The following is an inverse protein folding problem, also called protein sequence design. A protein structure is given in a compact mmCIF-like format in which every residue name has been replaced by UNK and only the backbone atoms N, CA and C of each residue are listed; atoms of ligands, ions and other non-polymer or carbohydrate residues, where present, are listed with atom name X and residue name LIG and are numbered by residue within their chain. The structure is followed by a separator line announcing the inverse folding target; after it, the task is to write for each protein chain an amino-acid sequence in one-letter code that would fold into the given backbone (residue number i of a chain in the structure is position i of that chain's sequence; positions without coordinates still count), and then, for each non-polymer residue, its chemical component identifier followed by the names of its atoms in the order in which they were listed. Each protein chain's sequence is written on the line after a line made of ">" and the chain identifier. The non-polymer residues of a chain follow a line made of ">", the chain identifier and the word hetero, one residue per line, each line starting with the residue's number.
data_IF_221538579670
#
_entry.id   IF_221538579670
#
_cell.length_a   1.000
_cell.length_b   1.000
_cell.length_c   1.000
_cell.angle_alpha   90.00
_cell.angle_beta   90.00
_cell.angle_gamma   90.00
#
_symmetry.space_group_name_H-M   'P 1'
#
loop_
_entity.id
_entity.type
_entity.pdbx_description
1 polymer ?
#
# COMPACT_ATOMS: atom_id res chain seq x y z
N UNK A 1 13.81 -15.88 23.78
CA UNK A 1 12.57 -15.84 24.28
C UNK A 1 12.70 -13.98 24.83
N UNK A 2 13.51 -13.24 25.00
CA UNK A 2 13.12 -11.60 24.85
C UNK A 2 13.29 -10.96 23.25
N UNK A 3 14.02 -11.84 22.68
CA UNK A 3 14.17 -10.98 20.72
C UNK A 3 12.46 -11.45 20.10
N UNK A 4 12.36 -12.19 20.32
CA UNK A 4 11.14 -12.90 19.38
C UNK A 4 9.58 -11.77 19.28
N UNK A 5 10.03 -11.08 20.89
CA UNK A 5 8.86 -9.86 21.24
C UNK A 5 8.67 -8.76 20.62
N UNK A 6 10.11 -8.20 20.73
CA UNK A 6 10.13 -6.98 19.73
C UNK A 6 10.21 -7.14 18.29
N UNK A 7 9.97 -8.45 17.43
CA UNK A 7 9.40 -8.41 16.32
C UNK A 7 7.78 -8.30 16.25
N UNK A 8 7.38 -9.07 16.71
CA UNK A 8 5.65 -8.55 17.04
C UNK A 8 5.18 -6.74 17.35
N UNK A 9 6.07 -6.16 17.71
CA UNK A 9 5.93 -4.63 17.68
C UNK A 9 6.18 -4.33 16.41
N UNK A 10 7.02 -4.83 15.53
CA UNK A 10 7.20 -3.68 14.28
C UNK A 10 6.26 -4.26 13.61
N UNK A 11 5.93 -5.17 13.61
CA UNK A 11 4.37 -5.95 12.75
C UNK A 11 3.08 -5.36 13.05
N UNK A 12 2.94 -5.04 14.90
CA UNK A 12 2.06 -4.34 15.02
C UNK A 12 2.26 -3.31 14.70
N UNK A 13 2.61 -2.68 14.93
CA UNK A 13 3.04 -1.03 14.72
C UNK A 13 2.94 -0.43 13.16
N UNK A 14 3.11 -0.90 11.87
CA UNK A 14 2.60 -0.84 10.81
C UNK A 14 1.35 -1.36 10.78
N UNK A 15 0.53 -2.28 11.41
CA UNK A 15 -1.07 -2.70 11.28
C UNK A 15 -1.46 -1.83 11.97
N UNK A 16 -0.98 -1.28 12.86
CA UNK A 16 -1.81 -0.51 14.18
C UNK A 16 -1.85 1.33 13.12
N UNK A 17 -0.44 1.14 12.70
CA UNK A 17 -0.67 2.85 12.06
C UNK A 17 -1.67 2.54 10.37
N UNK A 18 -1.92 1.57 9.88
CA UNK A 18 -3.25 1.27 9.00
C UNK A 18 -4.64 1.02 9.56
N UNK A 19 -4.57 0.43 11.35
CA UNK A 19 -5.84 0.45 11.95
C UNK A 19 -6.31 1.58 12.69
N UNK A 20 -5.38 2.25 13.17
CA UNK A 20 -5.59 3.70 14.16
C UNK A 20 -5.90 4.81 13.12
N UNK A 21 -5.43 4.75 11.56
CA UNK A 21 -5.83 5.64 11.00
C UNK A 21 -7.28 5.88 10.53
N UNK A 22 -8.41 5.15 10.33
CA UNK A 22 -9.66 5.04 10.33
C UNK A 22 -10.09 5.69 11.16
N UNK A 23 -9.44 6.30 12.28
CA UNK A 23 -10.36 6.95 13.39
C UNK A 23 -10.18 8.47 13.74
N UNK A 24 -9.15 9.01 13.30
CA UNK A 24 -8.83 10.51 12.88
C UNK A 24 -8.52 10.95 11.56
N UNK A 25 -9.94 11.39 10.94
CA UNK A 25 -9.90 11.47 9.48
C UNK A 25 -9.20 12.45 9.02
N UNK A 26 -8.25 12.61 7.94
CA UNK A 26 -7.80 13.17 6.69
C UNK A 26 -6.87 14.38 7.53
N UNK A 27 -6.22 14.69 9.28
CA UNK A 27 -5.18 14.95 9.50
C UNK A 27 -4.14 15.38 8.89
N UNK A 28 -3.34 14.16 8.04
CA UNK A 28 -2.37 14.05 7.37
C UNK A 28 -2.23 14.80 5.55
N UNK A 29 -3.69 14.57 5.56
CA UNK A 29 -4.43 15.52 4.51
C UNK A 29 -4.52 17.05 4.31
N UNK A 30 -4.47 17.51 5.48
CA UNK A 30 -4.63 18.87 5.68
C UNK A 30 -3.44 20.05 6.55
N UNK A 31 -2.46 18.93 5.93
CA UNK A 31 -0.57 19.50 6.83
C UNK A 31 -0.77 20.84 5.91
N UNK A 32 0.11 22.11 5.86
CA UNK A 32 0.63 23.19 5.55
C UNK A 32 1.55 22.78 4.87
N UNK A 33 1.60 21.77 4.08
CA UNK A 33 3.15 21.87 3.78
C UNK A 33 2.83 21.44 2.33
N UNK A 34 3.94 21.39 1.18
CA UNK A 34 3.73 21.38 -0.53
C UNK A 34 4.05 22.31 -0.97
N UNK A 35 3.47 22.56 -2.25
CA UNK A 35 3.33 23.95 -2.81
C UNK A 35 3.07 24.89 -2.41
N UNK A 36 3.50 26.13 -2.67
CA UNK A 36 2.62 27.03 -2.09
C UNK A 36 2.23 27.70 -3.89
N UNK A 37 1.14 28.50 -3.75
CA UNK A 37 0.06 29.21 -2.44
C UNK A 37 -0.43 28.20 -2.32
N UNK A 38 -1.02 26.77 -2.89
CA UNK A 38 -2.07 25.44 -2.43
C UNK A 38 -1.79 25.20 -1.18
N UNK A 39 -0.64 25.53 -0.60
CA UNK A 39 -0.38 24.72 0.77
C UNK A 39 -1.66 25.27 1.87
N UNK A 40 -2.07 26.73 1.51
CA UNK A 40 -2.68 27.31 2.44
C UNK A 40 -4.30 27.01 2.11
N UNK A 41 -4.39 26.66 0.76
CA UNK A 41 -6.04 26.43 0.60
C UNK A 41 -6.46 25.24 0.63
N UNK A 42 -7.97 24.84 1.30
CA UNK A 42 -8.05 23.53 1.34
C UNK A 42 -8.97 23.41 -0.29
N UNK A 43 -9.72 22.16 -0.14
CA UNK A 43 -10.62 22.02 -1.01
C UNK A 43 -11.64 20.64 -0.02
N UNK A 44 -12.83 20.53 -1.01
CA UNK A 44 -13.88 19.11 -0.34
C UNK A 44 -14.17 19.02 -1.55
N UNK A 45 -13.85 17.29 -1.54
CA UNK A 45 -14.06 15.98 -3.10
C UNK A 45 -15.17 15.24 -2.22
N UNK A 46 -16.14 15.08 -3.16
CA UNK A 46 -16.83 13.68 -3.05
C UNK A 46 -16.68 12.63 -3.56
N UNK A 47 -16.80 11.42 -2.64
CA UNK A 47 -16.25 10.21 -3.41
C UNK A 47 -16.68 9.91 -5.18
N UNK A 48 -15.77 9.23 -6.13
CA UNK A 48 -16.04 9.45 -7.35
C UNK A 48 -15.28 10.15 -7.81
N UNK A 49 -15.42 11.55 -7.00
CA UNK A 49 -14.36 12.80 -8.09
C UNK A 49 -13.21 12.80 -8.15
N UNK A 50 -12.69 13.88 -9.07
CA UNK A 50 -10.95 14.04 -9.07
C UNK A 50 -11.07 15.35 -9.30
N UNK A 51 -10.26 16.25 -8.54
CA UNK A 51 -9.70 17.67 -8.75
C UNK A 51 -8.52 17.97 -9.23
N UNK A 52 -8.32 18.88 -10.19
CA UNK A 52 -7.19 20.03 -10.08
C UNK A 52 -7.24 20.63 -9.02
N UNK A 53 -5.68 20.46 -8.32
CA UNK A 53 -5.47 20.74 -7.13
C UNK A 53 -4.97 22.11 -7.02
N UNK A 54 -4.53 22.44 -8.50
CA UNK A 54 -3.66 23.54 -8.55
C UNK A 54 -4.58 24.71 -8.81
N UNK A 55 -5.58 24.63 -10.19
CA UNK A 55 -6.70 25.38 -10.15
C UNK A 55 -7.86 25.04 -9.31
N UNK A 56 -8.21 24.09 -8.13
CA UNK A 56 -8.92 23.72 -7.35
C UNK A 56 -10.61 23.72 -7.66
N UNK A 57 -10.80 22.57 -9.16
CA UNK A 57 -11.43 22.56 -9.82
C UNK A 57 -11.49 20.97 -10.24
N UNK A 58 -13.11 20.41 -10.08
CA UNK A 58 -13.37 19.26 -10.55
C UNK A 58 -13.04 18.86 -11.79
N UNK A 59 -12.64 17.67 -12.75
CA UNK A 59 -12.22 17.25 -13.88
C UNK A 59 -12.46 15.80 -14.09
N UNK A 60 -13.02 15.20 -14.85
CA UNK A 60 -12.98 14.23 -15.42
C UNK A 60 -11.99 12.89 -15.35
N UNK A 61 -11.73 11.75 -15.71
CA UNK A 61 -10.77 10.52 -16.23
C UNK A 61 -10.53 11.26 -17.66
N UNK A 62 -11.36 11.23 -18.82
CA UNK A 62 -10.91 12.00 -19.98
C UNK A 62 -10.22 13.21 -19.87
N UNK A 63 -10.52 14.23 -19.49
CA UNK A 63 -10.09 15.37 -19.30
C UNK A 63 -8.52 15.45 -18.49
N UNK A 64 -8.64 14.53 -17.61
CA UNK A 64 -7.31 14.98 -17.01
C UNK A 64 -6.13 14.09 -17.41
N UNK A 65 -6.78 12.84 -18.19
CA UNK A 65 -5.70 12.22 -19.56
C UNK A 65 -5.50 12.95 -20.28
N UNK A 66 -6.01 13.74 -21.30
CA UNK A 66 -6.08 15.02 -22.12
C UNK A 66 -5.07 16.39 -21.86
N UNK A 67 -5.44 16.70 -20.64
CA UNK A 67 -4.66 17.71 -20.38
C UNK A 67 -3.40 17.54 -19.73
N UNK A 68 -2.78 16.02 -19.46
CA UNK A 68 -1.62 15.61 -18.78
C UNK A 68 -0.90 14.64 -19.81
N UNK A 69 -1.47 14.37 -21.12
CA UNK A 69 -0.42 13.84 -21.77
C UNK A 69 0.92 14.21 -22.27
N UNK A 70 1.20 15.37 -22.12
CA UNK A 70 2.33 16.17 -22.22
C UNK A 70 3.17 15.80 -20.70
N UNK A 71 2.89 14.97 -20.09
CA UNK A 71 3.77 14.37 -18.86
C UNK A 71 4.53 13.14 -19.06
N UNK A 72 5.53 13.02 -18.58
CA UNK A 72 6.66 11.60 -18.78
C UNK A 72 6.28 10.49 -17.50
N UNK A 73 6.13 10.72 -16.13
CA UNK A 73 5.48 10.19 -14.89
C UNK A 73 4.76 10.43 -14.38
N UNK A 74 4.12 9.61 -14.63
CA UNK A 74 2.66 9.81 -13.50
C UNK A 74 2.96 8.77 -12.38
N UNK A 75 2.97 9.98 -11.03
CA UNK A 75 2.70 8.55 -9.87
C UNK A 75 1.89 8.77 -9.13
N UNK A 76 1.47 7.56 -8.38
CA UNK A 76 -0.22 7.47 -7.93
C UNK A 76 -0.21 6.76 -6.75
N UNK A 77 -0.09 7.67 -5.68
CA UNK A 77 -0.43 6.93 -4.64
C UNK A 77 -1.67 5.86 -4.58
N UNK A 78 -2.20 5.07 -3.41
CA UNK A 78 -2.20 4.22 -2.42
C UNK A 78 -2.77 4.10 -1.49
N UNK A 79 -3.78 3.80 -0.87
CA UNK A 79 -4.17 3.21 0.42
C UNK A 79 -3.78 1.38 -0.01
N UNK A 80 -3.02 0.84 0.83
CA UNK A 80 -3.03 -0.49 -0.05
C UNK A 80 -3.96 -1.58 0.10
N UNK A 81 -4.77 -1.39 1.01
CA UNK A 81 -6.20 -2.44 1.55
C UNK A 81 -7.01 -1.55 0.98
N UNK A 82 -7.40 -0.88 0.32
CA UNK A 82 -8.18 -0.28 -0.39
C UNK A 82 -8.94 -0.43 -2.25
N UNK A 83 -9.85 -1.32 -2.03
CA UNK A 83 -10.20 -1.63 -3.39
C UNK A 83 -10.63 -0.83 -4.06
N UNK A 84 -10.87 0.28 -3.59
CA UNK A 84 -11.47 1.22 -4.17
C UNK A 84 -10.02 2.33 -4.95
N UNK A 85 -8.91 2.45 -4.14
CA UNK A 85 -8.09 2.62 -4.83
C UNK A 85 -7.47 2.13 -5.92
N UNK A 86 -7.45 0.78 -5.77
CA UNK A 86 -6.63 0.26 -6.91
C UNK A 86 -8.22 0.25 -8.47
N UNK A 87 -8.96 -0.40 -7.88
CA UNK A 87 -10.30 0.12 -9.01
C UNK A 87 -9.52 1.20 -10.29
N UNK A 88 -9.69 2.40 -9.49
CA UNK A 88 -9.48 3.43 -9.96
C UNK A 88 -7.91 3.50 -10.27
N UNK A 89 -7.30 3.07 -10.22
CA UNK A 89 -5.86 2.74 -10.88
C UNK A 89 -6.05 2.43 -11.72
N UNK A 90 -6.71 1.07 -12.03
CA UNK A 90 -6.71 0.23 -12.99
C UNK A 90 -7.63 1.03 -14.69
N UNK A 91 -8.93 2.05 -13.89
CA UNK A 91 -9.27 2.68 -15.03
C UNK A 91 -8.10 3.60 -14.92
N UNK A 92 -7.70 4.49 -14.44
CA UNK A 92 -6.62 5.47 -14.79
C UNK A 92 -5.62 4.77 -15.85
N UNK A 93 -5.05 3.74 -15.67
CA UNK A 93 -4.21 3.03 -16.45
C UNK A 93 -4.54 2.53 -17.92
N UNK A 94 -6.13 2.11 -18.10
CA UNK A 94 -7.03 2.00 -19.22
C UNK A 94 -7.37 3.15 -20.19
N UNK A 95 -7.43 4.11 -19.42
CA UNK A 95 -7.55 5.85 -20.14
C UNK A 95 -6.41 6.09 -20.24
N UNK A 96 -5.33 5.66 -19.66
CA UNK A 96 -4.01 6.35 -19.95
C UNK A 96 -3.41 5.13 -21.37
N UNK A 97 -3.53 4.22 -21.09
CA UNK A 97 -2.90 3.32 -22.55
C UNK A 97 -3.69 3.34 -23.94
N UNK A 98 -5.20 4.15 -23.99
CA UNK A 98 -5.94 4.14 -24.47
C UNK A 98 -5.05 5.60 -25.38
N UNK A 99 -5.05 6.48 -24.79
CA UNK A 99 -4.44 7.38 -25.57
C UNK A 99 -3.44 7.36 -26.14
N UNK A 100 -1.93 6.87 -24.67
CA UNK A 100 -0.99 6.54 -25.20
C UNK A 100 -0.63 5.35 -24.98
N UNK A 101 -0.23 4.24 -25.91
CA UNK A 101 -0.44 2.99 -25.87
C UNK A 101 1.33 2.22 -24.98
N UNK A 102 2.03 2.96 -25.19
CA UNK A 102 3.55 2.77 -24.38
C UNK A 102 3.67 3.45 -23.36
N UNK A 103 3.33 2.43 -21.84
CA UNK A 103 3.62 2.63 -20.57
C UNK A 103 4.53 1.62 -20.04
N UNK A 104 5.14 1.84 -18.91
CA UNK A 104 6.13 0.89 -18.12
C UNK A 104 5.51 1.05 -16.82
N UNK A 105 4.65 0.24 -16.23
CA UNK A 105 4.04 0.28 -14.78
C UNK A 105 4.54 0.00 -13.83
N UNK A 106 5.39 0.62 -12.82
CA UNK A 106 5.89 0.24 -11.76
C UNK A 106 5.30 -0.31 -10.23
N UNK A 107 5.60 -1.30 -9.50
CA UNK A 107 5.14 -1.41 -8.78
C UNK A 107 6.12 -1.12 -7.39
N UNK A 108 5.56 -0.79 -6.35
CA UNK A 108 6.16 -0.38 -4.99
C UNK A 108 6.46 -1.76 -4.33
N UNK A 109 5.67 -2.46 -4.44
CA UNK A 109 5.61 -4.42 -4.31
C UNK A 109 6.81 -5.42 -4.69
N UNK A 110 6.92 -5.00 -5.71
CA UNK A 110 8.23 -5.90 -6.60
C UNK A 110 9.59 -5.43 -6.36
N UNK A 111 10.39 -5.79 -6.26
CA UNK A 111 11.62 -5.86 -6.33
C UNK A 111 12.39 -5.78 -7.65
N UNK A 112 13.68 -5.02 -8.43
CA UNK A 112 14.18 -4.75 -9.09
C UNK A 112 14.30 -5.90 -9.83
N UNK A 113 14.88 -7.25 -8.92
CA UNK A 113 14.98 -8.65 -8.98
C UNK A 113 13.70 -9.27 -9.72
N UNK A 114 12.64 -9.03 -9.35
CA UNK A 114 11.15 -9.52 -10.30
C UNK A 114 11.03 -9.62 -11.45
N UNK A 115 11.62 -8.54 -12.19
CA UNK A 115 11.44 -8.13 -12.85
C UNK A 115 11.78 -9.58 -14.28
N UNK A 116 12.41 -10.21 -13.80
CA UNK A 116 12.25 -11.62 -15.46
C UNK A 116 11.06 -12.24 -14.58
N UNK A 117 10.53 -12.25 -13.33
CA UNK A 117 9.10 -13.43 -13.21
C UNK A 117 7.61 -12.53 -14.07
N UNK A 118 8.16 -11.06 -13.32
CA UNK A 118 6.95 -10.22 -14.02
C UNK A 118 6.88 -10.51 -15.53
N UNK A 119 8.15 -10.03 -16.09
CA UNK A 119 8.07 -10.37 -17.59
C UNK A 119 7.93 -12.14 -18.43
N UNK A 120 8.14 -13.17 -17.29
CA UNK A 120 7.19 -14.13 -17.63
C UNK A 120 5.74 -14.29 -17.74
N UNK A 121 5.32 -13.58 -16.11
CA UNK A 121 3.92 -13.46 -16.09
C UNK A 121 2.90 -12.96 -16.89
N UNK A 122 3.82 -11.61 -17.29
CA UNK A 122 2.86 -10.70 -18.74
C UNK A 122 2.69 -11.46 -19.95
N UNK A 123 3.98 -12.41 -20.30
CA UNK A 123 4.13 -12.91 -21.26
C UNK A 123 2.77 -13.99 -21.07
N UNK A 124 2.34 -14.44 -19.98
CA UNK A 124 1.59 -15.68 -20.18
C UNK A 124 2.80 -17.08 -19.89
N UNK A 125 3.95 -17.22 -19.80
CA UNK A 125 4.93 -18.40 -19.97
C UNK A 125 4.40 -18.74 -18.14
N UNK A 126 4.46 -18.11 -17.29
CA UNK A 126 4.01 -18.72 -15.67
C UNK A 126 2.23 -18.53 -15.71
N UNK A 127 1.71 -18.76 -14.99
CA UNK A 127 1.00 -18.75 -14.25
C UNK A 127 0.93 -17.54 -12.50
N UNK A 128 -0.29 -17.02 -11.92
CA UNK A 128 0.13 -16.19 -10.72
C UNK A 128 0.56 -16.81 -9.55
N UNK A 129 -0.05 -18.65 -9.45
CA UNK A 129 1.05 -18.95 -8.24
C UNK A 129 2.41 -19.30 -8.25
N UNK A 130 3.07 -19.26 -9.93
CA UNK A 130 4.49 -19.19 -10.00
C UNK A 130 4.80 -17.90 -9.85
N UNK A 131 4.47 -16.77 -10.31
CA UNK A 131 4.81 -15.40 -9.70
C UNK A 131 5.24 -14.90 -8.76
N UNK A 132 3.82 -15.21 -8.10
CA UNK A 132 3.85 -15.12 -6.30
C UNK A 132 4.90 -15.93 -5.77
N UNK A 133 5.30 -17.74 -6.13
CA UNK A 133 6.66 -18.57 -5.51
C UNK A 133 7.51 -17.74 -6.03
N UNK A 134 7.95 -17.51 -7.06
CA UNK A 134 9.18 -16.44 -7.65
C UNK A 134 9.41 -15.56 -6.61
N UNK A 135 8.68 -14.22 -6.88
CA UNK A 135 8.69 -13.22 -6.14
C UNK A 135 9.23 -13.71 -4.53
N UNK A 136 8.51 -14.45 -4.03
CA UNK A 136 8.18 -14.64 -2.31
C UNK A 136 7.44 -13.27 -2.29
N UNK A 137 5.99 -12.96 -2.93
CA UNK A 137 5.53 -11.96 -2.61
C UNK A 137 4.77 -12.20 -0.93
N UNK A 138 4.42 -13.25 -0.57
CA UNK A 138 3.30 -13.40 0.93
C UNK A 138 4.82 -13.70 2.39
N UNK A 139 6.06 -14.00 1.91
CA UNK A 139 7.26 -13.76 2.09
C UNK A 139 7.86 -12.52 2.86
N UNK A 140 7.58 -12.04 2.01
CA UNK A 140 7.81 -10.33 2.08
C UNK A 140 6.87 -9.18 1.85
N UNK A 141 5.83 -9.49 2.02
CA UNK A 141 4.68 -8.78 2.21
C UNK A 141 3.78 -9.36 3.07
N UNK A 142 3.56 -8.46 3.67
CA UNK A 142 1.71 -9.12 4.63
C UNK A 142 1.11 -8.65 3.75
N UNK A 143 0.35 -8.02 2.57
CA UNK A 143 -0.47 -7.75 1.73
C UNK A 143 -0.98 -8.93 1.11
N UNK A 144 -2.46 -8.76 1.28
CA UNK A 144 -2.85 -9.87 0.43
C UNK A 144 -3.04 -8.88 -1.20
N UNK A 145 -2.35 -10.04 -1.90
CA UNK A 145 -2.36 -9.70 -3.43
C UNK A 145 -3.51 -9.56 -4.28
N UNK A 146 -4.69 -9.89 -4.05
CA UNK A 146 -5.68 -9.17 -4.33
C UNK A 146 -5.73 -8.00 -4.92
N UNK A 147 -5.67 -7.23 -4.47
CA UNK A 147 -5.38 -5.81 -4.28
C UNK A 147 -4.64 -5.26 -5.10
N UNK A 148 -3.64 -5.85 -5.52
CA UNK A 148 -2.01 -5.53 -6.43
C UNK A 148 -2.77 -6.54 -7.97
N UNK A 149 -3.20 -7.31 -8.06
CA UNK A 149 -3.59 -8.27 -9.01
C UNK A 149 -4.53 -7.51 -9.69
N UNK A 150 -5.62 -6.76 -9.53
CA UNK A 150 -6.68 -5.95 -10.13
C UNK A 150 -5.46 -4.93 -11.25
N UNK A 151 -4.77 -4.08 -10.57
CA UNK A 151 -3.30 -3.27 -11.37
C UNK A 151 -2.77 -4.44 -12.77
N UNK A 152 -2.04 -5.54 -11.91
CA UNK A 152 -1.50 -6.44 -12.55
C UNK A 152 -1.80 -7.00 -13.72
N UNK A 153 -3.17 -7.51 -13.79
CA UNK A 153 -3.86 -8.09 -14.79
C UNK A 153 -4.61 -6.66 -15.66
N UNK A 154 -4.47 -5.95 -15.61
CA UNK A 154 -4.71 -4.63 -16.19
C UNK A 154 -3.56 -4.33 -17.19
N UNK A 155 -2.82 -4.16 -16.79
CA UNK A 155 -0.99 -4.61 -17.53
C UNK A 155 -0.89 -5.43 -18.58
N UNK A 156 -1.23 -6.90 -17.76
CA UNK A 156 -1.13 -7.90 -18.90
C UNK A 156 -2.04 -7.98 -19.92
N UNK A 157 -3.28 -7.55 -19.63
CA UNK A 157 -4.34 -7.54 -20.72
C UNK A 157 -3.97 -6.86 -21.56
N UNK A 158 -3.33 -5.59 -21.10
CA UNK A 158 -3.57 -4.20 -21.67
C UNK A 158 -1.67 -4.64 -22.98
N UNK A 159 -1.63 -5.77 -22.81
CA UNK A 159 0.25 -6.17 -23.49
C UNK A 159 1.07 -4.89 -23.19
N UNK A 160 0.85 -4.23 -21.90
CA UNK A 160 2.13 -3.90 -21.04
C UNK A 160 3.31 -4.12 -20.41
N UNK A 161 4.36 -3.18 -20.18
CA UNK A 161 5.55 -3.81 -19.55
C UNK A 161 5.57 -3.64 -17.94
N UNK A 162 5.73 -4.34 -16.73
CA UNK A 162 5.75 -3.86 -15.75
C UNK A 162 7.46 -3.58 -15.50
N UNK A 163 7.80 -3.41 -14.22
CA UNK A 163 8.87 -3.39 -13.05
C UNK A 163 8.52 -3.06 -11.25
N UNK A 164 9.32 -4.02 -11.09
CA UNK A 164 9.48 -3.63 -9.87
C UNK A 164 10.30 -2.32 -9.51
N UNK A 165 9.70 -1.85 -8.49
CA UNK A 165 10.47 -0.08 -7.83
C UNK A 165 11.22 -0.55 -6.78
N UNK A 166 11.33 -1.71 -5.94
CA UNK A 166 12.13 -1.97 -4.73
C UNK A 166 13.22 -2.80 -4.72
N UNK A 167 13.63 -2.83 -3.58
CA UNK A 167 15.15 -3.74 -3.13
C UNK A 167 14.69 -4.61 -2.25
N UNK A 168 15.19 -5.81 -1.55
CA UNK A 168 14.59 -6.40 -0.60
C UNK A 168 14.57 -5.70 0.68
N UNK A 169 13.74 -5.74 0.90
CA UNK A 169 12.92 -5.11 2.23
C UNK A 169 14.12 -5.10 3.70
N UNK A 170 14.77 -6.16 3.53
CA UNK A 170 15.81 -6.59 4.34
C UNK A 170 16.90 -5.18 4.90
N UNK A 171 17.33 -4.82 3.74
CA UNK A 171 18.22 -4.24 3.71
C UNK A 171 17.56 -2.85 3.92
N UNK A 172 16.68 -2.00 3.59
CA UNK A 172 15.80 -0.93 4.52
C UNK A 172 15.39 -0.95 6.22
N UNK A 173 15.15 -2.27 5.88
CA UNK A 173 15.21 -2.79 7.59
C UNK A 173 16.45 -2.87 8.78
N UNK A 174 17.25 -3.45 7.86
CA UNK A 174 18.79 -2.73 8.88
C UNK A 174 18.79 -1.15 8.57
N UNK A 175 18.80 -0.71 7.63
CA UNK A 175 18.61 1.18 8.20
C UNK A 175 17.98 1.27 9.01
N UNK A 176 16.65 1.19 9.07
CA UNK A 176 15.41 1.36 10.22
C UNK A 176 16.39 0.99 11.81
N UNK A 177 16.72 -0.11 11.62
CA UNK A 177 17.24 -0.75 13.16
C UNK A 177 18.48 -0.08 13.63
N UNK A 178 19.96 -0.11 12.44
CA UNK A 178 20.72 0.26 12.86
C UNK A 178 21.43 1.19 11.75
N UNK A 179 20.43 2.10 11.17
CA UNK A 179 21.09 3.43 10.91
C UNK A 179 21.85 3.21 9.34
N UNK A 180 22.09 3.88 8.48
CA UNK A 180 22.95 3.37 7.09
C UNK A 180 24.10 3.25 6.87
N UNK A 181 24.60 3.32 7.95
CA UNK A 181 26.03 3.12 7.70
C UNK A 181 26.33 1.16 8.32
N UNK A 182 24.98 0.49 8.46
CA UNK A 182 24.90 -0.75 8.47
C UNK A 182 25.05 -1.62 7.24
N UNK A 183 25.09 -0.58 6.34
CA UNK A 183 24.94 -1.28 5.17
C UNK A 183 26.22 -1.55 4.25
N UNK A 184 26.79 -2.19 3.11
CA UNK A 184 27.78 -2.47 2.86
C UNK A 184 27.76 -1.19 2.05
N UNK A 185 29.15 -0.66 1.40
CA UNK A 185 29.27 0.11 0.77
C UNK A 185 28.44 -0.21 -1.14
N UNK A 186 28.48 -1.61 -1.41
CA UNK A 186 27.39 -1.60 -2.34
C UNK A 186 26.16 -1.48 -1.98
N UNK A 187 26.11 -1.66 -0.96
CA UNK A 187 24.17 -1.30 -0.76
C UNK A 187 23.85 -0.12 -0.44
N UNK A 188 24.94 0.36 -0.11
CA UNK A 188 24.90 1.99 -0.23
C UNK A 188 24.92 2.79 -1.09
N UNK A 189 25.43 2.55 -2.21
CA UNK A 189 25.40 2.66 -3.34
C UNK A 189 23.98 2.73 -3.97
N UNK A 190 23.05 1.51 -3.83
CA UNK A 190 21.93 1.15 -4.21
C UNK A 190 20.87 2.40 -3.91
N UNK A 191 21.27 3.54 -3.08
CA UNK A 191 20.49 4.69 -2.40
C UNK A 191 21.40 6.07 -2.90
N UNK A 192 21.78 5.83 -3.90
CA UNK A 192 22.54 7.45 -4.34
C UNK A 192 21.27 9.08 -3.96
N UNK A 193 22.37 9.62 -3.21
CA UNK A 193 21.70 11.10 -3.15
C UNK A 193 20.92 10.57 -1.79
N UNK A 194 20.23 9.65 -1.46
CA UNK A 194 19.62 9.27 0.52
C UNK A 194 20.26 10.38 1.50
N UNK A 195 20.89 10.80 1.76
CA UNK A 195 21.79 11.95 2.45
C UNK A 195 21.29 13.46 2.64
N UNK A 196 20.55 13.53 0.97
CA UNK A 196 19.70 14.81 0.64
C UNK A 196 18.33 14.94 1.59
N UNK A 197 18.07 15.66 2.26
CA UNK A 197 17.14 15.93 2.90
C UNK A 197 15.75 17.07 2.93
N UNK A 198 15.14 17.11 3.15
CA UNK A 198 13.81 18.12 2.90
C UNK A 198 13.31 18.24 3.78
N UNK A 199 13.25 19.37 4.70
CA UNK A 199 12.40 19.67 6.07
C UNK A 199 10.84 19.56 5.93
N UNK A 200 10.03 19.90 5.55
CA UNK A 200 8.79 19.46 4.89
C UNK A 200 8.31 17.68 5.00
N UNK A 201 9.41 17.07 4.04
CA UNK A 201 9.29 15.46 4.38
C UNK A 201 9.37 15.35 5.61
N UNK A 202 10.91 15.13 6.50
CA UNK A 202 11.21 14.97 7.21
C UNK A 202 9.41 15.25 7.97
N UNK A 203 9.01 16.37 8.66
CA UNK A 203 7.83 17.19 8.71
C UNK A 203 6.56 15.87 8.53
N UNK A 204 6.47 15.59 7.51
CA UNK A 204 5.42 14.60 6.90
C UNK A 204 5.60 13.31 7.46
N UNK A 205 6.77 13.05 7.42
CA UNK A 205 7.17 11.63 8.19
C UNK A 205 7.00 11.48 9.52
N UNK A 206 7.46 12.57 10.00
CA UNK A 206 7.19 12.50 11.68
C UNK A 206 5.73 12.80 11.98
N UNK A 207 4.85 13.43 11.11
CA UNK A 207 3.54 13.08 11.76
C UNK A 207 2.81 11.85 11.29
N UNK A 208 3.41 11.04 10.31
CA UNK A 208 2.36 9.92 10.51
C UNK A 208 2.84 9.02 11.84
N UNK A 209 4.01 9.42 12.20
CA UNK A 209 4.48 8.36 13.36
C UNK A 209 3.87 9.10 14.80
N UNK A 210 2.97 9.63 14.61
CA UNK A 210 2.60 10.60 15.83
C UNK A 210 3.25 11.12 16.97
N UNK A 211 3.03 11.21 17.98
CA UNK A 211 3.90 11.23 19.61
C UNK A 211 4.77 10.44 20.00
N UNK A 212 4.65 8.74 18.87
CA UNK A 212 5.80 8.47 19.16
C UNK A 212 7.71 8.60 18.58
N UNK A 213 7.10 9.39 17.29
CA UNK A 213 8.11 10.04 16.83
C UNK A 213 8.92 11.15 17.76
N UNK A 214 8.23 11.52 18.53
CA UNK A 214 8.90 12.49 19.51
C UNK A 214 9.34 11.92 21.05
N UNK A 215 8.88 10.63 21.02
CA UNK A 215 9.20 9.80 22.59
C UNK A 215 10.29 9.21 21.89
N UNK A 216 10.71 8.85 20.33
CA UNK A 216 12.06 7.91 20.63
C UNK A 216 12.98 8.67 19.19
N UNK A 217 13.44 10.02 20.06
CA UNK A 217 13.74 10.46 18.61
C UNK A 217 15.04 9.61 17.50
N UNK A 218 16.30 8.80 18.49
CA UNK A 218 16.77 8.30 17.56
C UNK A 218 16.68 7.02 16.67
N UNK A 219 15.59 6.38 17.17
CA UNK A 219 14.87 5.44 16.78
C UNK A 219 13.95 6.41 15.21
N UNK A 220 13.41 7.60 15.38
CA UNK A 220 12.88 8.16 14.51
C UNK A 220 13.69 8.52 13.89
N UNK A 221 14.95 8.94 13.46
CA UNK A 221 16.44 9.47 12.85
C UNK A 221 16.33 8.07 11.69
N UNK A 222 16.12 6.84 12.13
CA UNK A 222 17.17 6.04 11.45
C UNK A 222 15.67 5.28 10.50
N UNK A 223 14.39 5.61 10.74
CA UNK A 223 13.25 5.12 10.24
C UNK A 223 13.23 6.11 9.23
N UNK A 224 13.52 7.94 9.55
CA UNK A 224 12.90 8.70 8.25
C UNK A 224 14.24 8.68 7.48
N UNK A 225 15.28 7.71 7.66
CA UNK A 225 16.95 7.63 6.58
C UNK A 225 15.93 6.65 5.96
N UNK A 226 15.19 5.32 6.49
CA UNK A 226 14.69 4.28 5.97
C UNK A 226 13.18 4.34 4.54
N UNK A 227 12.50 5.50 5.31
CA UNK A 227 11.82 5.83 4.13
C UNK A 227 12.63 6.52 3.11
N UNK A 228 12.65 7.42 3.46
CA UNK A 228 14.45 8.38 2.23
C UNK A 228 14.84 6.66 1.24
N UNK A 229 15.39 5.84 1.86
CA UNK A 229 15.91 5.00 0.92
C UNK A 229 14.84 4.28 0.06
N UNK A 230 13.81 4.08 0.56
CA UNK A 230 12.60 3.37 -0.27
C UNK A 230 12.23 4.35 -1.24
N UNK A 231 12.06 5.62 -1.34
CA UNK A 231 11.92 7.03 -1.76
C UNK A 231 12.45 6.87 -2.95
N UNK A 232 13.86 6.90 -2.69
CA UNK A 232 15.18 7.19 -3.89
C UNK A 232 15.11 6.01 -4.47
N UNK A 233 14.95 4.50 -3.85
CA UNK A 233 14.84 3.32 -4.53
C UNK A 233 13.86 3.52 -5.60
N UNK A 234 12.78 3.51 -5.39
CA UNK A 234 11.72 3.32 -6.58
C UNK A 234 11.15 4.71 -7.41
N UNK A 235 11.92 5.70 -6.82
CA UNK A 235 12.42 6.89 -8.23
C UNK A 235 13.31 6.25 -8.87
N UNK A 236 14.80 6.03 -8.44
CA UNK A 236 15.97 5.52 -9.28
C UNK A 236 15.51 4.18 -10.32
N UNK A 237 14.77 3.24 -10.02
CA UNK A 237 14.61 2.59 -10.69
C UNK A 237 13.65 2.18 -12.18
N UNK A 238 12.46 3.35 -11.44
CA UNK A 238 11.89 3.80 -12.75
C UNK A 238 12.40 4.50 -13.79
N UNK A 239 13.66 5.97 -13.20
CA UNK A 239 14.09 6.72 -13.87
C UNK A 239 15.11 5.38 -15.06
N UNK A 240 16.05 4.84 -14.46
CA UNK A 240 16.89 3.68 -14.60
C UNK A 240 15.65 3.06 -16.26
N UNK A 241 14.57 2.42 -15.55
CA UNK A 241 13.90 1.44 -16.82
C UNK A 241 13.61 2.21 -17.49
N UNK A 242 13.02 3.69 -17.65
CA UNK A 242 12.91 4.03 -18.49
C UNK A 242 13.75 4.94 -19.50
N UNK A 243 15.19 4.63 -19.10
CA UNK A 243 16.29 5.24 -19.82
C UNK A 243 16.85 3.94 -20.66
N UNK A 244 16.11 2.80 -20.28
CA UNK A 244 16.68 1.83 -21.18
C UNK A 244 15.99 1.31 -22.97
N UNK A 245 17.19 1.57 -23.68
CA UNK A 245 16.45 1.49 -25.42
C UNK A 245 15.46 1.07 -26.01
N UNK A 246 14.51 0.07 -25.25
CA UNK A 246 13.54 -0.55 -25.32
C UNK A 246 12.22 0.93 -25.27
N UNK A 247 12.71 1.31 -24.25
CA UNK A 247 11.56 2.52 -23.15
C UNK A 247 11.88 4.01 -23.87
N UNK A 248 12.37 4.29 -24.96
CA UNK A 248 12.24 5.20 -25.30
C UNK A 248 10.67 6.10 -25.75
N UNK A 249 10.25 6.84 -25.15
CA UNK A 249 9.31 7.60 -25.65
C UNK A 249 7.87 6.73 -25.18
N UNK A 250 7.87 5.74 -23.81
CA UNK A 250 7.33 5.87 -23.16
C UNK A 250 7.03 6.41 -21.63
N UNK A 251 5.70 6.36 -21.44
CA UNK A 251 5.37 6.87 -19.81
C UNK A 251 5.63 5.98 -18.90
N UNK A 252 6.10 6.69 -17.44
CA UNK A 252 6.25 6.15 -16.70
C UNK A 252 4.78 5.73 -15.53
N UNK A 253 4.13 4.81 -14.89
CA UNK A 253 3.42 5.28 -14.37
C UNK A 253 4.00 4.03 -12.90
N UNK A 254 3.97 4.84 -11.91
CA UNK A 254 4.35 4.59 -10.19
C UNK A 254 3.11 4.32 -9.81
N UNK A 255 3.09 2.90 -8.86
CA UNK A 255 1.99 2.36 -7.83
C UNK A 255 2.92 2.59 -6.70
N UNK A 256 2.31 3.51 -5.76
CA UNK A 256 2.99 3.04 -4.54
C UNK A 256 2.04 3.93 -3.22
N UNK A 257 2.25 3.34 -2.01
CA UNK A 257 1.22 3.91 -1.08
C UNK A 257 1.80 5.30 -1.11
N UNK A 258 0.26 6.16 -0.58
CA UNK A 258 0.15 7.72 -0.66
C UNK A 258 1.12 8.30 0.39
N UNK A 259 1.99 7.70 1.37
CA UNK A 259 3.15 8.16 2.35
C UNK A 259 4.51 8.46 1.38
N UNK A 260 4.58 7.80 -0.17
CA UNK A 260 5.69 8.34 -0.45
C UNK A 260 5.33 9.47 -1.63
N UNK A 261 4.04 9.85 -2.00
CA UNK A 261 3.74 10.63 -3.17
C UNK A 261 2.85 11.63 -2.43
N UNK A 262 2.59 11.71 -1.03
CA UNK A 262 1.93 13.30 -0.89
C UNK A 262 2.34 14.16 -0.86
N UNK A 263 2.26 15.42 -1.35
CA UNK A 263 2.47 16.77 -1.29
C UNK A 263 4.03 16.69 -2.15
N UNK A 264 3.92 15.85 -2.77
CA UNK A 264 5.51 15.69 -3.97
C UNK A 264 6.48 15.56 -3.21
N UNK A 265 6.31 15.13 -1.96
CA UNK A 265 7.76 14.90 -1.31
C UNK A 265 8.45 13.61 -1.16
N UNK A 266 8.17 13.40 -1.62
CA UNK A 266 8.62 11.61 -1.22
C UNK A 266 9.75 11.03 -2.78
N UNK A 267 8.74 10.15 -3.49
CA UNK A 267 9.16 9.74 -4.69
C UNK A 267 9.43 10.67 -5.97
N UNK A 268 8.33 11.95 -5.75
CA UNK A 268 8.27 13.15 -6.77
C UNK A 268 9.39 13.82 -6.89
N UNK A 269 10.42 14.00 -5.27
CA UNK A 269 11.08 15.15 -5.37
C UNK A 269 12.37 14.09 -5.29
N UNK A 270 12.63 13.14 -5.21
CA UNK A 270 13.25 12.18 -5.25
C UNK A 270 13.73 12.19 -6.59
N UNK A 271 13.07 12.05 -7.27
CA UNK A 271 12.90 11.92 -9.12
C UNK A 271 13.55 12.65 -9.38
N UNK A 272 12.78 13.98 -9.30
CA UNK A 272 13.28 15.74 -10.00
C UNK A 272 14.89 15.67 -9.47
N UNK A 273 15.35 15.45 -8.03
CA UNK A 273 16.35 15.30 -7.80
C UNK A 273 17.59 14.80 -9.28
N UNK A 274 17.37 13.98 -9.87
CA UNK A 274 18.11 13.31 -11.03
C UNK A 274 17.32 13.40 -12.11
N UNK A 275 16.54 13.96 -12.50
CA UNK A 275 16.02 14.53 -13.56
C UNK A 275 15.16 15.47 -13.47
N UNK A 276 15.88 16.44 -13.66
CA UNK A 276 15.17 18.03 -13.54
C UNK A 276 14.38 18.45 -14.85
N UNK A 277 14.50 17.66 -15.34
CA UNK A 277 13.62 18.02 -17.33
C UNK A 277 11.95 17.14 -17.07
N UNK A 278 12.34 15.64 -16.31
CA UNK A 278 10.61 14.81 -16.21
C UNK A 278 9.52 15.92 -15.71
N UNK A 279 9.16 15.96 -16.44
CA UNK A 279 7.26 16.02 -16.43
C UNK A 279 6.85 15.48 -15.61
N UNK A 280 6.91 15.47 -14.25
CA UNK A 280 5.99 14.76 -13.25
C UNK A 280 4.76 14.89 -13.17
N UNK A 281 3.34 14.06 -12.73
CA UNK A 281 2.02 14.00 -12.07
C UNK A 281 1.95 13.60 -11.21
N UNK A 282 1.73 14.12 -9.85
CA UNK A 282 1.16 13.18 -8.68
C UNK A 282 -0.32 13.16 -8.63
N UNK A 283 -0.80 11.89 -8.32
CA UNK A 283 -2.15 11.60 -7.69
C UNK A 283 -2.10 11.12 -6.66
N UNK A 284 -2.97 11.54 -5.56
CA UNK A 284 -3.32 11.09 -4.58
C UNK A 284 -4.45 10.57 -3.99
N UNK A 285 -5.20 9.82 -3.73
CA UNK A 285 -5.90 9.18 -2.92
C UNK A 285 -6.80 10.42 -1.89
N UNK A 286 -7.88 10.51 -1.70
CA UNK A 286 -8.59 10.94 -0.18
C UNK A 286 -9.25 10.66 -0.12
N UNK A 287 -9.45 10.16 1.51
CA UNK A 287 -11.07 9.06 1.72
C UNK A 287 -12.23 9.81 2.00
N UNK A 288 -13.54 9.24 1.86
CA UNK A 288 -14.58 9.89 2.02
C UNK A 288 -15.50 9.20 3.14
N UNK A 289 -15.24 9.47 4.30
CA UNK A 289 -15.91 8.46 5.19
C UNK A 289 -17.70 9.07 5.32
N UNK A 290 -18.54 8.53 5.24
CA UNK A 290 -20.40 8.46 5.40
C UNK A 290 -20.36 8.49 6.93
N UNK A 291 -20.81 10.24 7.33
CA UNK A 291 -21.03 10.57 8.19
C UNK A 291 -21.90 9.94 9.40
N UNK A 292 -21.67 8.73 10.17
CA UNK A 292 -22.15 8.09 10.94
C UNK A 292 -23.23 9.02 11.84
N UNK A 293 -24.55 9.08 11.01
CA UNK A 293 -25.77 9.71 12.41
C UNK A 293 -25.64 9.15 13.58
N UNK A 294 -25.15 9.91 14.53
CA UNK A 294 -24.83 10.10 15.52
C UNK A 294 -23.77 10.43 16.30
N UNK A 295 -23.02 11.32 16.95
CA UNK A 295 -21.74 11.37 17.85
C UNK A 295 -21.77 12.70 17.73
N UNK A 296 -22.24 13.52 19.34
CA UNK A 296 -21.23 14.02 20.30
C UNK A 296 -21.01 15.97 19.47
N UNK A 297 -21.86 16.44 19.77
CA UNK A 297 -21.86 18.30 20.00
C UNK A 297 -23.27 18.69 19.80
N UNK A 298 -23.52 19.44 20.88
CA UNK A 298 -24.89 20.39 19.91
C UNK A 298 -24.50 21.08 18.60
N UNK A 299 -24.67 20.66 17.79
CA UNK A 299 -24.55 21.15 16.41
C UNK A 299 -25.84 22.11 16.54
N UNK A 300 -25.90 23.22 15.95
CA UNK A 300 -26.87 24.21 15.71
C UNK A 300 -27.62 23.17 14.48
N UNK A 301 -28.95 23.34 14.70
CA UNK A 301 -29.74 22.61 13.93
C UNK A 301 -29.72 23.56 11.97
N UNK A 302 -29.68 24.45 12.12
CA UNK A 302 -29.51 25.27 11.15
C UNK A 302 -28.10 24.45 9.99
N UNK A 303 -27.16 24.45 11.04
CA UNK A 303 -25.64 23.90 10.14
C UNK A 303 -25.85 22.07 9.82
N UNK A 304 -26.86 21.17 10.87
CA UNK A 304 -27.17 20.35 10.43
C UNK A 304 -27.95 19.88 9.41
N UNK A 305 -29.17 20.81 9.34
CA UNK A 305 -29.99 20.67 7.55
C UNK A 305 -29.11 20.82 6.77
N UNK A 306 -28.41 22.14 6.75
CA UNK A 306 -27.30 22.18 5.77
C UNK A 306 -26.53 21.07 5.09
N UNK A 307 -25.71 20.66 6.60
CA UNK A 307 -24.95 19.46 6.10
C UNK A 307 -25.56 18.19 5.83
N UNK A 308 -26.42 17.79 6.00
CA UNK A 308 -27.82 17.03 5.39
C UNK A 308 -27.82 16.80 4.03
N UNK A 309 -27.91 18.11 3.68
CA UNK A 309 -27.86 18.31 2.11
C UNK A 309 -26.82 18.36 0.88
N UNK A 310 -25.73 17.88 1.37
CA UNK A 310 -24.69 18.15 0.93
C UNK A 310 -23.86 16.57 0.99
N UNK A 311 -23.77 16.07 -0.24
CA UNK A 311 -23.03 14.34 -0.18
C UNK A 311 -21.41 14.96 0.88
N UNK A 312 -21.36 13.53 1.37
CA UNK A 312 -19.87 13.44 2.15
C UNK A 312 -18.84 13.79 1.39
N UNK A 313 -18.18 14.59 2.24
CA UNK A 313 -16.65 14.72 0.82
C UNK A 313 -15.72 14.87 1.85
N UNK A 314 -14.22 14.52 1.17
CA UNK A 314 -13.36 14.78 2.05
C UNK A 314 -12.94 16.16 2.05
N UNK A 315 -12.25 16.48 3.23
CA UNK A 315 -11.48 17.51 3.40
C UNK A 315 -9.94 17.70 3.05
N UNK A 316 -9.20 18.19 2.58
CA UNK A 316 -8.07 18.35 2.07
C UNK A 316 -7.16 19.65 1.79
N UNK A 317 -5.80 19.79 1.82
CA UNK A 317 -4.97 20.30 1.35
C UNK A 317 -4.45 20.32 -0.37
N UNK A 318 -5.18 21.82 -0.70
CA UNK A 318 -4.47 21.87 -1.98
C UNK A 318 -3.04 21.50 -2.36
N UNK A 319 -2.39 21.50 -1.04
CA UNK A 319 -0.94 21.73 -1.51
C UNK A 319 -0.78 20.05 -1.80
N UNK A 320 -1.63 19.13 -1.11
CA UNK A 320 -1.51 17.47 -1.36
C UNK A 320 -0.83 16.97 -2.86
N UNK A 321 -1.50 17.50 -3.85
CA UNK A 321 -0.78 16.68 -5.11
C UNK A 321 -1.21 17.59 -6.48
N UNK A 322 -0.61 17.17 -7.44
CA UNK A 322 -0.94 17.75 -8.30
C UNK A 322 -2.73 17.59 -8.87
N UNK A 323 -3.17 16.40 -8.91
CA UNK A 323 -4.43 15.69 -9.32
C UNK A 323 -4.80 14.61 -7.45
N UNK A 324 -5.88 14.87 -7.13
CA UNK A 324 -6.42 14.76 -5.72
C UNK A 324 -7.91 14.04 -6.54
N UNK A 325 -8.15 12.67 -5.94
CA UNK A 325 -9.23 11.70 -6.20
C UNK A 325 -9.51 10.94 -5.17
N UNK A 326 -11.11 11.21 -5.17
CA UNK A 326 -11.59 10.92 -3.79
C UNK A 326 -12.28 9.17 -3.80
N UNK A 327 -12.26 8.18 -3.03
CA UNK A 327 -12.67 6.88 -2.83
C UNK A 327 -13.72 6.83 -1.50
N UNK A 328 -14.78 6.41 -1.86
CA UNK A 328 -15.71 5.83 -0.69
C UNK A 328 -14.83 5.19 0.44
N UNK A 329 -14.56 5.70 1.55
CA UNK A 329 -14.25 4.52 2.80
C UNK A 329 -14.90 3.22 2.78
N UNK A 330 -14.31 2.58 3.15
CA UNK A 330 -14.67 0.54 3.08
C UNK A 330 -15.08 0.53 4.73
N UNK A 331 -16.61 -0.07 4.81
CA UNK A 331 -16.42 -0.40 5.99
C UNK A 331 -15.54 -1.63 7.16
N UNK A 332 -15.26 -2.04 6.10
CA UNK A 332 -14.31 -3.42 5.61
C UNK A 332 -13.73 -4.24 4.78
N UNK A 333 -12.56 -4.44 5.06
CA UNK A 333 -11.56 -5.17 3.67
C UNK A 333 -12.27 -5.52 2.56
N UNK A 334 -12.27 -5.27 1.66
CA UNK A 334 -13.00 -5.97 0.08
C UNK A 334 -12.79 -6.81 0.00
N UNK A 335 -11.58 -7.67 0.08
CA UNK A 335 -11.55 -9.30 0.49
C UNK A 335 -11.65 -9.68 1.62
N UNK A 336 -12.06 -11.02 1.44
CA UNK A 336 -12.36 -11.52 2.77
C UNK A 336 -11.43 -11.79 3.20
N UNK A 337 -11.20 -11.85 4.88
CA UNK A 337 -10.40 -12.63 5.93
C UNK A 337 -11.27 -13.45 6.71
N UNK A 338 -10.67 -15.11 6.51
CA UNK A 338 -11.13 -16.13 7.08
C UNK A 338 -11.24 -15.69 8.85
N UNK A 339 -10.05 -14.87 8.78
CA UNK A 339 -9.81 -14.37 10.34
C UNK A 339 -8.97 -15.11 11.03
N UNK A 340 -8.00 -16.39 10.59
CA UNK A 340 -6.92 -16.71 11.40
C UNK A 340 -5.63 -16.55 10.52
N UNK A 341 -4.24 -16.39 11.50
CA UNK A 341 -3.55 -16.27 11.22
C UNK A 341 -2.41 -17.83 11.39
N UNK A 342 -1.36 -18.11 11.41
CA UNK A 342 0.11 -18.80 11.17
C UNK A 342 1.10 -18.74 10.85
N UNK A 343 1.67 -20.07 11.02
CA UNK A 343 2.74 -20.22 10.10
C UNK A 343 3.68 -21.63 9.97
N UNK A 344 4.21 -21.69 9.06
CA UNK A 344 4.19 -23.42 8.92
C UNK A 344 5.22 -23.92 9.63
N UNK A 345 4.95 -24.95 10.64
CA UNK A 345 6.22 -25.49 12.04
C UNK A 345 6.87 -26.35 11.21
N UNK A 346 7.78 -27.21 12.47
CA UNK A 346 8.79 -28.27 12.03
C UNK A 346 8.76 -28.72 10.78
N UNK A 347 7.89 -29.16 11.14
CA UNK A 347 7.19 -30.82 10.01
C UNK A 347 6.51 -30.07 8.97
N UNK A 348 6.33 -28.72 8.52
CA UNK A 348 6.27 -28.30 7.64
C UNK A 348 4.44 -28.16 7.49
N UNK A 349 3.62 -27.89 8.27
CA UNK A 349 2.53 -27.98 8.35
C UNK A 349 1.87 -27.11 8.90
N UNK A 350 1.18 -26.21 8.32
CA UNK A 350 0.46 -24.83 8.98
C UNK A 350 -0.34 -24.83 9.96
N UNK A 351 0.52 -23.88 11.04
CA UNK A 351 -0.04 -24.22 12.61
C UNK A 351 -0.60 -23.03 12.78
N UNK A 352 -1.98 -23.05 13.57
CA UNK A 352 -2.64 -21.24 13.47
C UNK A 352 -1.83 -21.60 14.62
N UNK A 353 -1.48 -19.99 14.86
CA UNK A 353 -1.16 -19.55 15.77
C UNK A 353 -1.99 -17.93 16.34
N UNK A 354 -3.11 -17.68 15.31
CA UNK A 354 -4.42 -16.44 15.79
C UNK A 354 -5.26 -17.04 15.35
N UNK A 355 -6.49 -16.69 16.02
CA UNK A 355 -7.79 -17.22 15.74
C UNK A 355 -8.74 -15.31 15.62
N UNK A 356 -8.93 -14.52 15.14
CA UNK A 356 -9.90 -13.59 15.24
C UNK A 356 -11.25 -13.79 16.07
N UNK A 357 -11.40 -12.79 17.14
CA UNK A 357 -12.60 -12.78 17.75
C UNK A 357 -13.59 -12.63 17.34
N UNK A 358 -15.09 -13.62 17.18
CA UNK A 358 -16.31 -13.39 15.97
C UNK A 358 -16.23 -13.49 14.69
N UNK A 359 -14.45 -13.79 14.37
CA UNK A 359 -14.20 -14.43 12.90
C UNK A 359 -15.30 -15.83 12.24
N UNK A 360 -15.09 -15.47 11.27
CA UNK A 360 -15.70 -16.75 10.55
C UNK A 360 -14.80 -18.13 10.98
N UNK A 361 -13.37 -17.93 11.12
CA UNK A 361 -12.82 -19.24 11.77
C UNK A 361 -13.40 -19.60 12.64
N UNK A 362 -13.20 -18.51 13.96
CA UNK A 362 -13.84 -18.96 15.30
C UNK A 362 -15.30 -20.17 15.13
N UNK A 363 -16.29 -19.17 14.42
CA UNK A 363 -16.90 -19.18 14.52
C UNK A 363 -17.09 -20.79 13.81
N UNK A 364 -16.53 -21.14 13.20
CA UNK A 364 -15.71 -22.81 12.62
C UNK A 364 -15.27 -23.69 13.31
N UNK A 365 -14.77 -22.77 14.54
CA UNK A 365 -14.60 -23.75 15.37
C UNK A 365 -13.00 -24.37 15.32
N UNK A 366 -12.06 -23.32 14.57
CA UNK A 366 -10.80 -23.93 14.24
C UNK A 366 -10.18 -22.58 15.75
N UNK A 367 -9.48 -23.36 16.35
CA UNK A 367 -8.45 -22.62 17.42
C UNK A 367 -7.20 -22.90 17.37
N UNK A 368 -6.22 -22.36 18.19
CA UNK A 368 -5.05 -22.06 18.00
C UNK A 368 -4.54 -23.38 18.96
N UNK A 369 -3.31 -23.68 17.89
CA UNK A 369 -2.40 -24.96 17.67
C UNK A 369 -3.11 -25.79 16.88
N UNK A 370 -4.49 -25.87 16.11
CA UNK A 370 -4.94 -26.75 15.26
C UNK A 370 -3.73 -26.49 14.00
N UNK A 371 -3.82 -27.86 13.03
CA UNK A 371 -2.81 -27.73 12.09
C UNK A 371 -3.75 -27.93 10.69
N UNK A 372 -3.91 -27.00 9.74
CA UNK A 372 -4.05 -27.03 8.39
C UNK A 372 -3.72 -27.68 7.48
N UNK A 373 -4.49 -28.68 7.22
CA UNK A 373 -3.56 -29.47 5.93
C UNK A 373 -4.12 -29.18 4.61
N UNK A 374 -5.33 -29.23 4.17
CA UNK A 374 -5.69 -28.16 3.16
C UNK A 374 -7.02 -27.51 3.11
N UNK A 375 -6.91 -26.44 2.10
CA UNK A 375 -8.66 -25.66 1.83
C UNK A 375 -8.93 -26.47 0.35
N UNK A 376 -10.02 -26.15 0.34
CA UNK A 376 -10.87 -26.81 -0.58
C UNK A 376 -10.45 -28.35 -0.95
N UNK A 377 -10.04 -29.35 -0.10
CA UNK A 377 -9.28 -30.63 -1.17
C UNK A 377 -7.53 -30.04 -1.67
N UNK A 378 -7.53 -28.66 -1.61
CA UNK A 378 -6.24 -28.52 -2.36
C UNK A 378 -4.90 -28.32 -0.91
N UNK A 379 -3.90 -29.25 -0.79
CA UNK A 379 -2.92 -29.31 0.38
C UNK A 379 -2.15 -28.35 0.30
N UNK A 380 -2.19 -27.93 1.85
CA UNK A 380 -1.69 -26.29 2.50
C UNK A 380 0.25 -27.13 2.59
N UNK A 381 0.70 -26.77 1.60
CA UNK A 381 2.30 -27.08 1.51
C UNK A 381 3.34 -25.71 1.92
N UNK A 382 2.98 -24.74 1.89
CA UNK A 382 3.84 -23.05 2.03
C UNK A 382 2.67 -22.61 2.77
N UNK A 383 2.69 -21.30 3.05
CA UNK A 383 2.57 -20.63 3.59
C UNK A 383 2.50 -19.13 2.22
N UNK A 384 3.52 -19.33 1.49
CA UNK A 384 2.40 -18.96 0.23
C UNK A 384 0.82 -19.74 -0.61
N UNK A 385 1.07 -21.22 -0.72
CA UNK A 385 0.32 -21.70 -0.70
C UNK A 385 -1.15 -21.29 -0.64
N UNK A 386 -1.38 -21.34 1.25
CA UNK A 386 -2.47 -21.26 2.03
C UNK A 386 -3.23 -19.69 1.47
N UNK A 387 -1.85 -18.62 1.25
CA UNK A 387 -2.24 -17.24 1.26
C UNK A 387 -3.17 -17.10 -0.22
N UNK A 388 -2.57 -17.94 -1.31
CA UNK A 388 -2.96 -17.61 -2.16
C UNK A 388 -4.04 -18.45 -2.49
N UNK A 389 -4.95 -19.37 -1.92
CA UNK A 389 -5.68 -19.86 -1.71
C UNK A 389 -7.14 -18.88 -1.43
N UNK A 390 -6.69 -18.57 -0.09
CA UNK A 390 -7.73 -17.69 0.44
C UNK A 390 -7.73 -16.50 -0.39
N UNK A 391 -6.55 -15.62 -0.79
CA UNK A 391 -6.72 -14.49 -1.75
C UNK A 391 -7.94 -14.65 -3.31
N UNK A 392 -7.93 -15.99 -3.22
CA UNK A 392 -9.03 -16.03 -4.07
C UNK A 392 -10.41 -16.00 -4.12
N UNK A 393 -10.74 -15.94 -2.30
CA UNK A 393 -12.11 -15.50 -1.54
C UNK A 393 -12.44 -14.78 -1.89
N UNK A 394 -14.16 -14.79 -1.95
CA UNK A 394 -14.84 -13.34 -1.81
C UNK A 394 -15.50 -13.84 -0.39
N UNK A 395 -16.18 -12.22 0.11
CA UNK A 395 -17.09 -12.56 0.90
C UNK A 395 -18.62 -12.99 0.70
N UNK A 396 -19.20 -14.07 1.40
CA UNK A 396 -19.59 -14.83 1.39
C UNK A 396 -19.55 -16.24 0.51
N UNK A 397 -18.30 -16.22 0.11
CA UNK A 397 -17.35 -17.78 -0.31
C UNK A 397 -17.37 -18.43 0.84
N UNK A 398 -18.12 -19.69 1.08
CA UNK A 398 -17.43 -20.92 1.96
C UNK A 398 -16.48 -21.58 1.48
N UNK A 399 -15.86 -22.09 2.41
CA UNK A 399 -14.53 -23.27 1.95
C UNK A 399 -13.66 -23.83 2.99
N UNK A 400 -13.73 -24.64 2.88
CA UNK A 400 -13.83 -26.45 3.99
C UNK A 400 -11.80 -26.33 4.11
N UNK A 401 -11.87 -26.22 5.35
CA UNK A 401 -10.25 -27.06 5.85
C UNK A 401 -10.54 -28.17 6.45
N UNK A 402 -9.42 -28.94 5.83
CA UNK A 402 -9.02 -29.29 6.42
C UNK A 402 -8.16 -29.69 7.34
N UNK A 403 -8.70 -30.24 8.59
CA UNK A 403 -7.30 -29.98 9.97
C UNK A 403 -7.02 -31.10 10.50
N UNK A 404 -6.14 -31.04 11.15
CA UNK A 404 -5.78 -31.58 12.63
C UNK A 404 -5.63 -31.50 13.84
N UNK A 405 -6.53 -31.22 14.32
CA UNK A 405 -6.78 -30.81 16.52
C UNK A 405 -5.84 -31.16 17.13
N UNK A 406 -4.99 -30.48 18.00
CA UNK A 406 -4.70 -30.78 19.55
C UNK A 406 -5.50 -30.76 20.46
N UNK A 407 -6.02 -31.97 20.68
CA UNK A 407 -6.76 -32.05 21.92
C UNK A 407 -5.71 -32.50 23.01
N UNK A 408 -5.75 -31.23 23.93
CA UNK A 408 -4.85 -31.21 25.23
C UNK A 408 -5.75 -31.88 26.59
N UNK A 409 -6.27 -33.05 26.48
CA UNK A 409 -6.69 -33.44 28.07
C UNK A 409 -5.91 -32.71 29.32
N UNK A 410 -6.37 -31.99 29.74
CA UNK A 410 -6.35 -32.00 31.20
C UNK A 410 -6.79 -32.82 32.37
N UNK A 411 -6.28 -33.65 33.13
CA UNK A 411 -6.53 -34.62 34.00
C UNK A 411 -6.90 -33.84 35.40
N UNK A 412 -7.76 -33.25 35.75
CA UNK A 412 -7.39 -32.42 37.12
C UNK A 412 -8.17 -33.71 37.77
N UNK A 413 -6.52 -34.01 38.58
CA UNK A 413 -7.12 -34.65 40.18
C UNK A 413 -7.40 -33.97 41.15
N UNK A 414 -8.90 -33.79 41.71
CA UNK A 414 -9.07 -33.35 42.53
C UNK A 414 -9.13 -34.37 43.92
N UNK A 415 -7.61 -34.04 44.33
CA UNK A 415 -7.93 -34.54 45.55
C UNK A 415 -8.51 -34.53 46.44
N UNK A 416 -9.97 -35.57 46.80
CA UNK A 416 -10.74 -35.70 47.79
C UNK A 416 -9.67 -36.02 49.28
#
# INVERSE_FOLDING_TARGET
>A
MKHERLLWIWFVVVLLATAAWAAEDNALDMLPIGRSPQRLATAALPAGKIMDAAVGREIDLPGLIRQNLGRDVFIIGEYHDSHACHLWQKEFIEALAKAHPRLLVGFEFFNRNDDPALDLYLGGKIDEAELLRQTGWYARNGMNYAYTRLVLETVKKLGLKAVGLNVPRELVSRVAKRGFASLSAEEQAMFPGVGRTDPEHEYYVRSTLGEFAVQVPLWFQNVYVAQKCWDTVMAESMRLALARPGFRGTKGVIIAGSAHVAYGLGIPWRYRLRDKKARILTLVPVTVVAKKAGGGAEENPMVKALAGQLPPAAIFSRGLADMVFAVAAEDKPYFADAGFGGRMNGDGLYEVASVGKESPAEKAGLGVGDLVLAVDGVPVKSLEALRLILAQKNWNDSFELEIRKKIVLSKDLENK
#
